data_IF_060274048039
#
_entry.id   IF_060274048039
#
_cell.length_a   1.000
_cell.length_b   1.000
_cell.length_c   1.000
_cell.angle_alpha   90.00
_cell.angle_beta   90.00
_cell.angle_gamma   90.00
#
_symmetry.space_group_name_H-M   'P 1'
#
loop_
_entity.id
_entity.type
_entity.pdbx_description
1 polymer ?
#
# COMPACT_ATOMS: atom_id res chain seq x y z
N UNK A 1 -0.04 10.71 -14.22
CA UNK A 1 0.97 10.25 -13.45
C UNK A 1 1.17 8.40 -13.82
N UNK A 2 1.94 8.04 -14.05
CA UNK A 2 2.18 6.42 -15.37
C UNK A 2 1.88 5.71 -13.42
N UNK A 3 2.35 6.07 -12.16
CA UNK A 3 2.90 5.23 -10.92
C UNK A 3 1.36 5.35 -10.38
N UNK A 4 0.57 5.93 -10.60
CA UNK A 4 -1.16 5.46 -10.08
C UNK A 4 -1.23 4.70 -10.94
N UNK A 5 -1.84 4.72 -12.18
CA UNK A 5 -2.26 3.59 -12.98
C UNK A 5 -1.54 1.99 -13.02
N UNK A 6 0.00 1.91 -12.37
CA UNK A 6 0.63 0.95 -12.31
C UNK A 6 -0.18 0.89 -10.67
N UNK A 7 -0.42 1.23 -9.56
CA UNK A 7 -0.37 0.86 -8.54
C UNK A 7 -2.25 0.19 -8.86
N UNK A 8 -2.96 1.45 -9.25
CA UNK A 8 -4.12 0.85 -9.27
C UNK A 8 -4.30 -0.69 -10.33
N UNK A 9 -3.57 -0.80 -11.23
CA UNK A 9 -3.08 -2.03 -11.93
C UNK A 9 -2.68 -3.20 -10.80
N UNK A 10 -1.75 -3.07 -10.00
CA UNK A 10 -1.34 -3.70 -8.97
C UNK A 10 -2.38 -4.56 -7.97
N UNK A 11 -3.03 -3.40 -7.69
CA UNK A 11 -4.56 -3.61 -6.72
C UNK A 11 -5.12 -4.66 -7.25
N UNK A 12 -5.61 -4.43 -8.66
CA UNK A 12 -6.49 -5.10 -9.45
C UNK A 12 -5.65 -7.17 -9.62
N UNK A 13 -4.47 -6.78 -10.22
CA UNK A 13 -3.60 -7.95 -10.26
C UNK A 13 -3.84 -9.08 -8.74
N UNK A 14 -3.48 -8.28 -7.64
CA UNK A 14 -3.97 -8.70 -6.34
C UNK A 14 -4.72 -9.33 -5.56
N UNK A 15 -6.25 -8.77 -5.99
CA UNK A 15 -7.64 -9.26 -6.28
C UNK A 15 -7.77 -10.73 -6.56
N UNK A 16 -7.12 -10.55 -7.83
CA UNK A 16 -7.16 -11.46 -9.59
C UNK A 16 -6.35 -12.75 -8.36
N UNK A 17 -4.86 -12.54 -7.88
CA UNK A 17 -4.35 -13.29 -7.38
C UNK A 17 -5.07 -14.17 -5.87
N UNK A 18 -6.21 -13.72 -5.22
CA UNK A 18 -6.82 -13.97 -4.14
C UNK A 18 -6.02 -13.45 -2.82
N UNK A 19 -5.20 -12.23 -2.79
CA UNK A 19 -4.54 -11.40 -1.93
C UNK A 19 -5.12 -10.03 -2.14
N UNK A 20 -5.34 -9.74 -0.77
CA UNK A 20 -5.82 -8.44 -0.66
C UNK A 20 -5.06 -7.05 -0.87
N UNK A 21 -6.33 -6.08 -1.72
CA UNK A 21 -5.63 -5.15 -2.73
C UNK A 21 -4.76 -3.68 -1.22
N UNK A 22 -5.23 -4.03 -0.02
CA UNK A 22 -4.82 -3.27 1.07
C UNK A 22 -3.06 -3.32 1.30
N UNK A 23 -2.86 -4.32 0.65
CA UNK A 23 -1.63 -4.61 1.31
C UNK A 23 -0.36 -3.68 -0.06
N UNK A 24 -1.09 -3.12 -1.07
CA UNK A 24 0.24 -2.40 -1.35
C UNK A 24 -1.05 -0.70 -1.31
N UNK A 25 -0.20 0.04 -0.67
CA UNK A 25 -0.56 1.35 -1.12
C UNK A 25 0.00 2.78 -1.51
N UNK A 26 -0.12 4.08 -1.88
CA UNK A 26 0.40 5.01 -2.69
C UNK A 26 0.13 5.98 -1.65
N UNK A 27 1.46 6.73 -1.07
CA UNK A 27 1.42 8.25 -0.64
C UNK A 27 2.36 8.98 -1.56
N UNK A 28 1.90 10.37 -1.12
CA UNK A 28 2.54 10.98 -1.83
C UNK A 28 3.19 12.46 -0.42
N UNK A 29 4.85 12.16 -0.88
CA UNK A 29 5.00 12.68 0.28
C UNK A 29 6.21 13.63 -0.31
N UNK A 30 6.06 15.15 -0.39
CA UNK A 30 7.58 15.65 -0.21
C UNK A 30 8.53 15.59 0.66
N UNK A 31 9.87 16.11 0.60
CA UNK A 31 10.85 15.62 1.53
C UNK A 31 10.98 16.42 2.67
N UNK A 32 10.23 17.91 2.91
CA UNK A 32 9.55 18.55 3.72
C UNK A 32 8.84 17.61 4.55
N UNK A 33 7.92 17.38 4.45
CA UNK A 33 7.30 16.51 4.95
C UNK A 33 7.20 14.81 5.95
N UNK A 34 8.14 15.49 6.48
CA UNK A 34 8.40 14.19 7.99
C UNK A 34 7.34 13.70 8.03
N UNK A 35 6.38 14.63 8.67
CA UNK A 35 5.51 13.71 9.80
C UNK A 35 3.89 12.95 8.65
N UNK A 36 4.20 13.80 7.76
CA UNK A 36 2.81 12.97 7.11
C UNK A 36 3.96 11.44 6.33
N UNK A 37 5.34 11.21 5.94
CA UNK A 37 5.84 9.76 5.84
C UNK A 37 5.78 9.05 6.94
N UNK A 38 6.18 9.57 8.44
CA UNK A 38 5.80 8.57 9.84
C UNK A 38 4.50 8.28 9.93
N UNK A 39 3.46 9.01 9.54
CA UNK A 39 1.30 8.76 9.67
C UNK A 39 1.49 8.05 8.36
N UNK A 40 2.22 7.86 7.45
CA UNK A 40 2.08 7.13 6.29
C UNK A 40 2.50 5.49 6.30
N UNK A 41 3.75 5.31 6.90
CA UNK A 41 4.12 4.48 7.31
C UNK A 41 4.17 3.17 8.14
N UNK A 42 3.13 4.41 9.44
CA UNK A 42 2.35 3.88 10.53
C UNK A 42 0.67 3.25 9.90
N UNK A 43 0.16 4.14 8.77
CA UNK A 43 -1.08 3.90 8.67
C UNK A 43 -0.92 2.45 8.04
N UNK A 44 0.55 1.98 6.78
CA UNK A 44 0.08 1.03 6.07
C UNK A 44 0.38 -0.37 7.20
N UNK A 45 1.65 -0.16 8.06
CA UNK A 45 2.18 -0.83 8.59
C UNK A 45 0.48 -1.93 9.67
N UNK A 46 -0.07 -0.82 10.32
CA UNK A 46 -1.40 -1.15 11.06
C UNK A 46 -2.52 -2.24 10.11
N UNK A 47 -2.45 -1.54 8.80
CA UNK A 47 -3.02 -2.08 7.54
C UNK A 47 -2.77 -3.43 7.38
N UNK A 48 -1.45 -4.06 7.17
CA UNK A 48 -0.99 -5.04 7.43
C UNK A 48 -0.86 -5.83 8.53
N UNK A 49 -0.98 -5.60 9.26
CA UNK A 49 -1.18 -6.44 10.56
C UNK A 49 -2.05 -7.18 11.23
N UNK A 50 -3.10 -6.66 10.13
CA UNK A 50 -4.63 -6.61 10.13
C UNK A 50 -5.20 -7.62 9.46
N UNK A 51 -3.99 -8.05 8.48
CA UNK A 51 -4.40 -8.52 7.47
C UNK A 51 -3.60 -10.04 7.92
N UNK A 52 -4.40 -11.17 6.75
CA UNK A 52 -3.66 -12.80 7.58
C UNK A 52 -2.39 -12.82 6.98
N UNK A 53 -1.36 -13.53 7.23
CA UNK A 53 0.13 -13.53 6.63
C UNK A 53 -0.18 -14.33 5.41
N UNK A 54 0.99 -13.63 4.33
CA UNK A 54 0.83 -14.47 2.97
C UNK A 54 0.99 -15.68 3.43
N UNK A 55 0.78 -17.05 2.30
CA UNK A 55 1.37 -18.47 2.43
C UNK A 55 3.18 -18.35 2.25
N UNK A 56 3.59 -19.31 2.93
CA UNK A 56 5.48 -19.49 2.94
C UNK A 56 5.59 -19.55 1.27
#
# INVERSE_FOLDING_TARGET
>A
MNTYNHVKFLKRLFNHLGLAEERIQQYFCSAAEVEKFIKSVEDITSKVEKLPPLPK
#
